data_IF_465533616281
#
_entry.id   IF_465533616281
#
_cell.length_a   1.000
_cell.length_b   1.000
_cell.length_c   1.000
_cell.angle_alpha   90.00
_cell.angle_beta   90.00
_cell.angle_gamma   90.00
#
_symmetry.space_group_name_H-M   'P 1'
#
loop_
_entity.id
_entity.type
_entity.pdbx_description
1 polymer ?
#
# COMPACT_ATOMS: atom_id res chain seq x y z
N UNK A 1 -62.93 21.51 -21.82
CA UNK A 1 -62.08 20.66 -20.66
C UNK A 1 -61.41 20.18 -21.44
N UNK A 2 -59.79 20.38 -21.67
CA UNK A 2 -58.80 19.55 -21.75
C UNK A 2 -58.19 18.76 -20.78
N UNK A 3 -58.38 17.53 -20.87
CA UNK A 3 -57.31 16.28 -20.11
C UNK A 3 -55.89 16.10 -20.81
N UNK A 4 -55.00 16.77 -19.69
CA UNK A 4 -53.41 16.19 -20.66
C UNK A 4 -53.79 15.26 -19.68
N UNK A 5 -52.98 14.12 -20.55
CA UNK A 5 -52.41 12.85 -20.09
C UNK A 5 -51.19 12.88 -19.62
N UNK A 6 -50.40 13.07 -18.74
CA UNK A 6 -49.10 13.16 -18.64
C UNK A 6 -48.85 11.61 -18.55
N UNK A 7 -47.92 10.77 -19.56
CA UNK A 7 -47.33 9.83 -19.63
C UNK A 7 -46.30 10.07 -18.72
N UNK A 8 -45.89 9.04 -17.39
CA UNK A 8 -44.65 8.86 -17.11
C UNK A 8 -43.72 8.17 -17.76
N UNK A 9 -42.57 8.04 -18.23
CA UNK A 9 -41.68 7.45 -19.10
C UNK A 9 -40.67 7.39 -18.11
N UNK A 10 -40.83 5.53 -17.67
CA UNK A 10 -39.67 4.82 -16.52
C UNK A 10 -38.99 4.46 -17.15
N UNK A 11 -37.73 5.23 -17.23
CA UNK A 11 -36.60 4.91 -17.71
C UNK A 11 -35.65 3.41 -16.90
N UNK A 12 -35.89 2.40 -17.22
CA UNK A 12 -35.31 1.27 -16.51
C UNK A 12 -33.53 1.66 -17.58
N UNK A 13 -33.21 2.28 -16.08
CA UNK A 13 -31.48 2.21 -16.40
C UNK A 13 -31.01 0.69 -16.21
N UNK A 14 -30.19 -0.30 -17.24
CA UNK A 14 -29.42 -1.46 -17.16
C UNK A 14 -28.69 -1.24 -15.37
N UNK A 15 -29.14 -1.86 -14.50
CA UNK A 15 -28.82 -2.38 -13.55
C UNK A 15 -27.27 -3.41 -13.66
N UNK A 16 -26.43 -3.24 -14.05
CA UNK A 16 -25.31 -4.05 -14.31
C UNK A 16 -25.18 -4.74 -13.16
N UNK A 17 -25.59 -6.27 -13.82
CA UNK A 17 -25.37 -7.59 -12.31
C UNK A 17 -24.25 -7.07 -11.78
N UNK A 18 -24.02 -7.69 -10.41
CA UNK A 18 -22.91 -7.37 -9.47
C UNK A 18 -22.27 -9.11 -9.93
N UNK A 19 -21.37 -8.62 -11.08
CA UNK A 19 -20.52 -9.72 -11.05
C UNK A 19 -19.62 -10.11 -9.72
N UNK A 20 -19.67 -11.35 -8.94
CA UNK A 20 -19.54 -11.83 -8.11
C UNK A 20 -18.14 -12.90 -8.53
N UNK A 21 -16.85 -11.54 -8.52
CA UNK A 21 -15.60 -11.76 -8.79
C UNK A 21 -15.28 -12.34 -7.12
N UNK A 22 -14.02 -13.28 -7.73
CA UNK A 22 -13.24 -13.54 -6.46
C UNK A 22 -12.35 -12.67 -6.14
N UNK A 23 -12.27 -12.68 -4.71
CA UNK A 23 -11.25 -11.32 -4.27
C UNK A 23 -9.88 -12.00 -4.27
N UNK A 24 -9.12 -11.06 -4.24
CA UNK A 24 -7.53 -11.31 -4.14
C UNK A 24 -7.01 -10.13 -3.50
N UNK A 25 -6.35 -10.30 -2.37
CA UNK A 25 -5.86 -9.42 -1.73
C UNK A 25 -4.16 -9.60 -1.29
N UNK A 26 -3.76 -8.90 -1.75
CA UNK A 26 -1.95 -8.64 -1.83
C UNK A 26 -1.42 -7.65 -0.41
N UNK A 27 -1.26 -7.91 0.71
CA UNK A 27 -0.80 -6.15 1.12
C UNK A 27 -0.27 -6.59 2.82
N UNK A 28 0.52 -6.44 3.38
CA UNK A 28 1.44 -6.54 4.77
C UNK A 28 1.69 -5.72 4.88
N UNK A 29 2.24 -5.37 6.79
CA UNK A 29 2.73 -4.28 7.20
C UNK A 29 3.84 -4.13 6.54
N UNK A 30 4.54 -3.24 6.62
CA UNK A 30 6.48 -2.63 6.16
C UNK A 30 7.17 -3.15 6.98
N UNK A 31 7.88 -3.55 6.12
CA UNK A 31 8.96 -4.22 6.99
C UNK A 31 10.50 -3.25 6.59
N UNK A 32 10.23 -2.21 6.02
CA UNK A 32 11.25 -1.59 5.87
C UNK A 32 11.43 0.10 6.21
N UNK A 33 12.64 0.11 7.31
CA UNK A 33 12.70 1.58 7.85
C UNK A 33 12.99 2.76 6.32
N UNK A 34 12.81 3.76 7.24
CA UNK A 34 13.33 5.43 6.17
C UNK A 34 14.53 5.09 5.32
N UNK A 35 15.19 4.52 5.75
CA UNK A 35 17.16 4.39 5.07
C UNK A 35 17.07 3.28 4.31
N UNK A 36 16.27 2.51 3.83
CA UNK A 36 16.00 1.36 2.79
C UNK A 36 16.31 -0.01 3.65
N UNK A 37 16.51 -0.01 4.83
CA UNK A 37 16.97 -1.43 5.46
C UNK A 37 15.62 -2.00 6.10
N UNK A 38 15.80 -3.74 6.03
CA UNK A 38 14.74 -4.23 6.13
C UNK A 38 14.41 -4.63 7.66
N UNK A 39 13.70 -4.76 8.72
CA UNK A 39 13.44 -4.57 9.85
C UNK A 39 13.66 -5.93 10.32
N UNK A 40 13.68 -7.22 9.56
CA UNK A 40 13.85 -8.63 9.53
C UNK A 40 13.90 -9.15 8.24
N UNK A 41 14.26 -10.76 8.34
CA UNK A 41 13.90 -11.18 6.95
C UNK A 41 12.71 -11.95 6.55
N UNK A 42 11.60 -11.40 7.19
CA UNK A 42 10.62 -11.58 6.94
C UNK A 42 9.65 -11.61 5.43
N UNK A 43 9.49 -10.86 4.85
CA UNK A 43 8.66 -10.29 3.72
C UNK A 43 9.93 -11.49 3.04
N UNK A 44 10.94 -11.27 2.61
CA UNK A 44 12.04 -12.47 1.75
C UNK A 44 10.96 -13.88 2.09
N UNK A 45 11.20 -14.43 3.05
CA UNK A 45 10.67 -15.52 3.60
C UNK A 45 9.06 -15.68 3.22
N UNK A 46 8.31 -14.67 3.33
CA UNK A 46 6.76 -14.57 2.95
C UNK A 46 6.69 -14.83 1.37
N UNK A 47 7.35 -14.30 0.76
CA UNK A 47 7.34 -14.63 -1.07
C UNK A 47 7.95 -16.01 -1.28
N UNK A 48 8.37 -16.66 -0.53
CA UNK A 48 8.91 -18.01 -0.73
C UNK A 48 7.62 -18.84 -1.30
N UNK A 49 8.04 -20.03 -1.98
CA UNK A 49 6.52 -20.96 -2.76
C UNK A 49 6.33 -21.24 -1.38
N UNK A 50 6.39 -22.00 0.04
CA UNK A 50 5.79 -22.02 1.42
C UNK A 50 5.45 -20.86 2.34
N UNK A 51 6.24 -19.60 1.51
CA UNK A 51 4.83 -18.72 2.60
C UNK A 51 3.77 -17.77 1.65
N UNK A 52 3.24 -17.29 2.78
CA UNK A 52 2.37 -16.83 2.83
C UNK A 52 1.59 -16.00 1.13
N UNK A 53 2.54 -15.29 1.15
CA UNK A 53 2.84 -14.49 -0.43
C UNK A 53 2.74 -15.09 -1.27
N UNK A 54 3.54 -16.22 -1.77
CA UNK A 54 3.95 -16.97 -2.54
C UNK A 54 2.84 -17.83 -2.83
N UNK A 55 2.09 -18.41 -1.54
CA UNK A 55 0.90 -19.46 -1.30
C UNK A 55 0.12 -18.62 -2.38
N UNK A 56 -0.48 -16.91 -1.45
CA UNK A 56 -1.23 -16.24 -2.43
C UNK A 56 -1.34 -16.06 -4.17
N UNK A 57 -0.07 -16.48 -4.73
CA UNK A 57 0.15 -16.51 -6.22
C UNK A 57 0.38 -17.97 -6.75
N UNK A 58 -0.19 -19.28 -5.87
CA UNK A 58 -0.81 -20.71 -6.26
C UNK A 58 -1.96 -20.33 -6.66
N UNK A 59 -2.18 -19.71 -7.65
CA UNK A 59 -3.66 -19.60 -8.28
C UNK A 59 -3.87 -20.22 -9.84
N UNK A 60 -4.71 -20.89 -10.06
CA UNK A 60 -5.14 -20.89 -11.26
C UNK A 60 -5.72 -18.98 -11.81
N UNK A 61 -5.11 -19.53 -12.96
CA UNK A 61 -5.21 -17.93 -13.79
C UNK A 61 -6.62 -18.01 -14.38
N UNK A 62 -7.24 -17.08 -13.78
CA UNK A 62 -8.69 -17.12 -14.00
C UNK A 62 -8.83 -15.10 -14.36
N UNK A 63 -10.09 -14.64 -15.63
CA UNK A 63 -10.12 -13.32 -15.80
C UNK A 63 -11.56 -13.07 -14.49
N UNK A 64 -12.06 -13.88 -13.64
CA UNK A 64 -13.22 -13.59 -12.88
C UNK A 64 -12.92 -12.94 -11.46
N UNK A 65 -11.33 -12.43 -11.48
CA UNK A 65 -10.58 -12.11 -10.41
C UNK A 65 -10.80 -10.35 -10.55
N UNK A 66 -10.90 -9.90 -8.77
CA UNK A 66 -10.07 -8.47 -8.45
C UNK A 66 -9.48 -8.83 -7.79
N UNK A 67 -8.29 -7.96 -7.68
CA UNK A 67 -7.19 -7.90 -7.27
C UNK A 67 -6.91 -6.38 -6.23
N UNK A 68 -6.85 -6.53 -4.91
CA UNK A 68 -6.36 -5.30 -4.01
C UNK A 68 -5.35 -5.47 -3.72
N UNK A 69 -4.39 -4.59 -4.37
CA UNK A 69 -3.15 -4.77 -4.17
C UNK A 69 -2.74 -3.54 -3.48
N UNK A 70 -1.80 -3.70 -2.30
CA UNK A 70 -0.87 -2.59 -1.29
C UNK A 70 0.78 -2.35 -2.94
N UNK A 71 0.55 -0.99 -2.84
CA UNK A 71 1.95 -0.56 -3.80
C UNK A 71 3.05 -0.44 -2.86
N UNK A 72 2.96 -0.27 -1.25
CA UNK A 72 4.07 -0.34 -0.59
C UNK A 72 4.67 -1.48 -0.60
N UNK A 73 3.64 -2.97 -0.67
CA UNK A 73 3.99 -4.00 -0.44
C UNK A 73 5.24 -4.34 -1.87
N UNK A 74 4.21 -4.07 -2.99
CA UNK A 74 4.98 -4.23 -4.32
C UNK A 74 6.61 -3.60 -4.86
N UNK A 75 6.46 -2.41 -4.13
CA UNK A 75 8.24 -1.75 -3.91
C UNK A 75 8.88 -2.21 -2.79
N UNK A 76 8.35 -2.93 -1.64
CA UNK A 76 9.09 -3.60 -1.02
C UNK A 76 9.87 -4.89 -1.58
N UNK A 77 9.21 -5.86 -2.26
CA UNK A 77 9.55 -6.79 -2.97
C UNK A 77 10.35 -6.46 -3.90
N UNK A 78 9.98 -5.41 -4.80
CA UNK A 78 11.26 -5.19 -5.95
C UNK A 78 12.83 -4.27 -5.01
N UNK A 79 12.61 -4.04 -4.26
CA UNK A 79 14.06 -3.61 -3.19
C UNK A 79 14.63 -5.05 -2.29
N UNK A 80 14.20 -6.26 -2.84
CA UNK A 80 14.54 -7.74 -2.54
C UNK A 80 15.43 -7.83 -3.79
N UNK A 81 15.06 -7.78 -5.35
CA UNK A 81 15.66 -8.10 -5.94
C UNK A 81 16.61 -7.88 -6.67
N UNK A 82 17.73 -6.67 -6.31
CA UNK A 82 18.95 -6.43 -6.25
C UNK A 82 19.71 -7.08 -5.52
N UNK A 83 19.59 -7.38 -3.88
CA UNK A 83 19.79 -7.66 -2.71
C UNK A 83 19.90 -6.66 -1.66
N UNK A 84 19.90 -6.91 -0.33
CA UNK A 84 18.81 -5.86 0.80
C UNK A 84 19.60 -6.08 1.85
N UNK A 85 19.92 -5.22 3.08
CA UNK A 85 20.30 -5.37 4.20
C UNK A 85 19.19 -5.08 4.67
N UNK A 86 19.21 -6.72 6.06
CA UNK A 86 18.01 -6.28 7.31
C UNK A 86 18.51 -6.63 8.78
N UNK A 87 18.09 -6.08 9.96
CA UNK A 87 18.72 -6.19 10.74
C UNK A 87 17.83 -7.22 11.31
N UNK A 88 19.46 -8.19 12.02
CA UNK A 88 19.44 -9.48 12.89
C UNK A 88 18.62 -9.08 14.15
N UNK A 89 18.64 -10.04 14.91
CA UNK A 89 17.88 -10.35 16.65
C UNK A 89 18.85 -8.98 17.25
N UNK A 90 19.80 -8.83 16.86
CA UNK A 90 20.90 -7.66 18.04
C UNK A 90 21.14 -6.62 17.65
N UNK A 91 20.29 -6.57 15.71
CA UNK A 91 20.09 -4.92 15.23
C UNK A 91 21.32 -5.06 14.54
N UNK A 92 22.32 -5.81 14.18
CA UNK A 92 23.44 -5.44 13.57
C UNK A 92 22.75 -5.93 11.94
N UNK A 93 23.31 -5.23 10.89
CA UNK A 93 22.94 -5.53 9.31
C UNK A 93 23.12 -6.94 9.03
N UNK A 94 22.69 -7.75 8.03
CA UNK A 94 22.94 -8.46 7.69
C UNK A 94 22.69 -8.35 5.87
N UNK A 95 23.25 -8.20 4.87
CA UNK A 95 24.08 -8.02 3.44
C UNK A 95 23.50 -9.40 2.94
N UNK A 96 22.38 -9.41 2.18
CA UNK A 96 21.64 -10.22 1.53
C UNK A 96 22.17 -10.03 -0.48
N UNK A 97 22.59 -10.98 -0.59
CA UNK A 97 23.14 -10.65 -2.27
C UNK A 97 21.46 -11.07 -3.13
N UNK A 98 21.75 -10.81 -4.30
CA UNK A 98 20.56 -10.55 -4.91
C UNK A 98 19.69 -11.98 -4.48
N UNK A 99 18.34 -11.47 -5.01
CA UNK A 99 17.26 -12.47 -4.46
C UNK A 99 16.18 -12.58 -5.34
N UNK A 100 16.82 -13.54 -6.64
CA UNK A 100 15.89 -13.66 -7.92
C UNK A 100 14.31 -14.06 -7.60
N UNK A 101 14.25 -14.45 -6.77
CA UNK A 101 12.53 -15.71 -5.90
C UNK A 101 11.83 -13.71 -5.89
N UNK A 102 12.76 -12.91 -6.11
CA UNK A 102 11.88 -11.63 -5.73
C UNK A 102 11.14 -11.42 -6.94
N UNK A 103 11.96 -11.07 -7.87
CA UNK A 103 11.75 -11.25 -9.52
C UNK A 103 10.67 -12.20 -10.36
N UNK A 104 11.06 -13.39 -9.87
CA UNK A 104 9.84 -14.64 -9.98
C UNK A 104 8.24 -14.18 -9.51
N UNK A 105 8.24 -13.40 -8.45
CA UNK A 105 7.02 -13.29 -7.79
C UNK A 105 6.96 -12.30 -8.45
N UNK A 106 7.59 -11.25 -8.68
CA UNK A 106 6.70 -9.91 -9.51
C UNK A 106 6.41 -10.35 -10.72
N UNK A 107 7.20 -11.43 -11.53
CA UNK A 107 6.51 -11.87 -12.93
C UNK A 107 5.41 -12.44 -13.30
N UNK A 108 5.78 -13.37 -11.94
CA UNK A 108 3.55 -14.48 -11.79
C UNK A 108 2.89 -13.12 -11.13
N UNK A 109 2.79 -12.04 -10.35
CA UNK A 109 1.84 -11.19 -10.31
C UNK A 109 1.97 -10.67 -11.31
N UNK A 110 2.37 -10.23 -12.11
CA UNK A 110 1.94 -9.58 -13.08
C UNK A 110 1.63 -9.98 -14.47
N UNK A 111 1.43 -11.64 -14.30
CA UNK A 111 1.08 -12.41 -15.71
C UNK A 111 -0.58 -13.06 -14.80
N UNK A 112 -0.85 -13.49 -13.97
CA UNK A 112 -1.85 -13.72 -13.05
C UNK A 112 -3.09 -12.40 -13.34
N UNK A 113 -2.58 -10.80 -12.88
CA UNK A 113 -3.35 -10.13 -13.10
C UNK A 113 -4.07 -9.76 -14.25
N UNK A 114 -2.84 -9.62 -15.52
CA UNK A 114 -3.03 -9.50 -16.46
C UNK A 114 -4.24 -8.75 -17.02
N UNK A 115 -5.10 -9.68 -17.02
CA UNK A 115 -6.75 -9.74 -17.56
C UNK A 115 -7.56 -9.24 -16.54
N UNK A 116 -7.49 -9.55 -15.34
CA UNK A 116 -8.13 -8.67 -14.27
C UNK A 116 -8.50 -7.54 -13.62
N UNK A 117 -8.90 -7.41 -12.85
CA UNK A 117 -9.52 -5.79 -12.55
C UNK A 117 -8.09 -5.54 -11.08
N UNK A 118 -7.72 -4.56 -10.97
CA UNK A 118 -7.08 -4.08 -10.37
C UNK A 118 -6.98 -3.31 -9.68
N UNK A 119 -7.44 -3.15 -8.17
CA UNK A 119 -7.78 -1.73 -7.10
C UNK A 119 -6.20 -1.81 -6.42
N UNK A 120 -5.77 -1.01 -6.56
CA UNK A 120 -4.89 -0.08 -4.98
C UNK A 120 -5.63 -0.35 -3.84
N UNK A 121 -4.46 -0.91 -2.83
CA UNK A 121 -4.84 -0.32 -1.65
C UNK A 121 -3.75 0.74 -1.23
N UNK A 122 -4.67 1.85 -0.54
CA UNK A 122 -4.09 2.70 0.08
C UNK A 122 -2.49 2.36 0.60
N UNK A 123 -1.08 2.76 0.29
CA UNK A 123 0.06 2.93 0.31
C UNK A 123 0.75 2.52 1.45
N UNK A 124 0.74 1.64 2.26
CA UNK A 124 0.84 0.55 3.19
C UNK A 124 0.03 0.10 4.52
N UNK A 125 -1.22 0.34 3.90
CA UNK A 125 -2.24 -0.14 4.12
C UNK A 125 -2.67 0.71 5.53
N UNK A 126 -2.75 1.97 5.72
CA UNK A 126 -2.76 2.73 7.47
C UNK A 126 -4.33 2.51 7.78
N UNK A 127 -4.38 2.74 8.91
CA UNK A 127 -5.67 2.59 9.69
C UNK A 127 -6.48 3.53 9.08
N UNK A 128 -7.72 3.20 8.02
CA UNK A 128 -8.52 3.89 7.65
C UNK A 128 -9.38 4.90 8.09
N UNK A 129 -9.81 4.47 9.02
CA UNK A 129 -10.89 5.30 9.98
C UNK A 129 -10.34 6.10 11.18
N UNK A 130 -8.98 6.00 11.33
CA UNK A 130 -7.98 6.75 12.18
C UNK A 130 -7.88 8.17 10.79
N UNK A 131 -7.61 7.57 9.61
CA UNK A 131 -6.91 8.85 8.26
C UNK A 131 -8.22 9.61 8.39
N UNK A 132 -9.13 8.81 8.42
CA UNK A 132 -10.80 10.01 7.65
C UNK A 132 -11.10 11.04 9.02
N UNK A 133 -10.86 10.87 10.02
CA UNK A 133 -11.28 11.58 11.28
C UNK A 133 -9.98 12.47 11.42
N UNK A 134 -8.81 12.18 11.44
CA UNK A 134 -7.45 12.76 11.96
C UNK A 134 -7.00 13.98 10.22
N UNK A 135 -7.45 13.36 9.06
CA UNK A 135 -6.88 13.83 8.22
C UNK A 135 -7.43 13.13 6.99
N UNK A 136 -8.64 13.47 6.22
CA UNK A 136 -8.71 13.12 5.50
C UNK A 136 -8.82 13.76 3.55
N UNK A 137 -8.14 14.64 3.55
CA UNK A 137 -7.64 15.60 2.54
C UNK A 137 -6.32 14.57 2.02
N UNK A 138 -5.36 14.31 3.48
CA UNK A 138 -4.08 13.43 3.08
C UNK A 138 -4.66 12.09 3.13
N UNK A 139 -6.10 11.73 3.23
CA UNK A 139 -5.94 10.31 2.93
C UNK A 139 -5.95 10.30 1.82
N UNK A 140 -7.23 11.09 0.73
CA UNK A 140 -7.10 11.46 -0.54
C UNK A 140 -6.17 11.39 -1.08
N UNK A 141 -4.91 12.18 -0.48
CA UNK A 141 -3.62 12.45 -1.14
C UNK A 141 -2.61 10.82 -1.75
N UNK A 142 -2.69 10.10 -0.24
CA UNK A 142 -2.41 9.12 -0.14
C UNK A 142 -3.22 7.72 -1.37
N UNK A 143 -4.29 8.41 -1.56
CA UNK A 143 -4.80 7.25 -2.44
C UNK A 143 -4.71 7.57 -3.94
N UNK A 144 -4.54 8.84 -3.81
CA UNK A 144 -3.64 9.21 -5.08
C UNK A 144 -2.39 9.18 -5.84
N UNK A 145 -1.99 8.97 -4.56
CA UNK A 145 -0.32 8.31 -4.63
C UNK A 145 -0.56 7.25 -4.89
N UNK A 146 -1.16 5.92 -4.20
CA UNK A 146 -1.39 4.75 -3.96
C UNK A 146 -1.77 4.32 -5.47
N UNK A 147 -2.44 4.88 -6.29
CA UNK A 147 -2.65 4.44 -7.97
C UNK A 147 -1.87 4.47 -8.53
N UNK A 148 -1.11 6.17 -8.48
CA UNK A 148 -0.04 6.09 -9.54
C UNK A 148 1.04 5.53 -9.41
N UNK A 149 1.67 5.05 -8.01
CA UNK A 149 2.25 3.69 -7.94
C UNK A 149 2.31 2.87 -8.23
N UNK A 150 1.27 2.05 -8.17
CA UNK A 150 0.72 0.90 -8.79
C UNK A 150 0.81 0.88 -10.14
N UNK A 151 -0.03 1.90 -11.04
CA UNK A 151 0.14 1.94 -12.40
C UNK A 151 1.58 1.85 -13.18
N UNK A 152 2.52 2.46 -11.90
CA UNK A 152 4.00 2.43 -12.44
C UNK A 152 4.74 0.99 -12.14
N UNK A 153 4.14 0.62 -11.28
CA UNK A 153 4.30 -1.35 -11.17
C UNK A 153 4.30 -2.14 -11.45
N UNK A 154 3.15 -1.78 -12.17
CA UNK A 154 2.34 -2.86 -12.69
C UNK A 154 2.25 -2.72 -14.68
N UNK A 155 2.90 -1.38 -14.28
CA UNK A 155 2.84 -0.96 -16.06
C UNK A 155 1.33 -0.89 -17.01
N UNK A 156 0.32 -0.38 -16.14
CA UNK A 156 -1.28 -0.37 -16.57
C UNK A 156 -2.01 0.13 -15.68
N UNK A 157 -3.45 0.55 -16.44
CA UNK A 157 -4.15 1.76 -15.34
C UNK A 157 -4.51 0.55 -14.21
N UNK A 158 -5.26 0.95 -12.97
CA UNK A 158 -5.20 0.23 -12.02
C UNK A 158 -6.37 1.65 -11.62
N UNK A 159 -7.63 0.55 -10.43
CA UNK A 159 -8.17 2.02 -9.88
C UNK A 159 -7.63 2.07 -8.34
N UNK A 160 -8.46 3.16 -8.04
CA UNK A 160 -7.88 3.64 -6.93
C UNK A 160 -8.28 3.19 -5.86
N UNK A 161 -7.48 3.47 -4.34
CA UNK A 161 -8.23 2.68 -3.29
C UNK A 161 -9.75 3.43 -2.50
N UNK A 162 -10.72 1.89 -2.30
CA UNK A 162 -11.67 2.80 -2.14
C UNK A 162 -12.11 2.72 -0.66
N UNK A 163 -12.74 2.25 -0.13
CA UNK A 163 -13.07 1.98 1.42
C UNK A 163 -12.17 0.53 1.75
N UNK A 164 -11.20 0.77 2.19
CA UNK A 164 -10.06 -0.34 3.31
C UNK A 164 -10.97 -1.01 4.07
N UNK A 165 -10.61 -2.42 4.26
CA UNK A 165 -11.01 -3.28 4.96
C UNK A 165 -10.37 -3.80 6.39
N UNK A 166 -9.07 -2.91 6.13
CA UNK A 166 -8.34 -2.92 7.52
C UNK A 166 -8.57 -2.07 8.74
N UNK A 167 -9.02 -3.08 9.54
CA UNK A 167 -9.49 -2.10 10.68
C UNK A 167 -8.83 -2.22 11.50
N UNK A 168 -9.30 -1.74 12.93
CA UNK A 168 -7.85 -1.40 14.17
C UNK A 168 -7.11 -0.07 14.47
N UNK A 169 -6.43 0.48 15.09
CA UNK A 169 -6.15 1.92 15.26
C UNK A 169 -4.47 1.70 15.72
N UNK A 170 -3.65 2.64 14.84
CA UNK A 170 -2.25 2.63 14.61
C UNK A 170 -1.93 2.09 15.77
N UNK A 171 -0.61 2.14 16.15
CA UNK A 171 -0.14 2.55 17.04
C UNK A 171 0.73 3.89 18.08
N UNK A 172 0.37 4.02 19.06
CA UNK A 172 -0.14 4.89 19.79
C UNK A 172 1.48 5.64 19.55
N UNK A 173 3.04 5.30 19.43
CA UNK A 173 3.96 5.78 19.14
C UNK A 173 3.47 6.53 17.48
N UNK A 174 2.72 6.32 16.44
CA UNK A 174 2.67 6.47 15.31
C UNK A 174 2.03 7.80 15.43
N UNK A 175 0.44 7.28 16.19
CA UNK A 175 -0.55 8.43 16.19
C UNK A 175 0.01 9.67 16.79
N UNK A 176 0.65 9.76 17.84
CA UNK A 176 1.14 11.10 19.19
C UNK A 176 2.45 11.45 17.75
N UNK A 177 3.10 10.80 16.62
CA UNK A 177 4.26 11.56 15.79
C UNK A 177 3.19 11.96 14.49
N UNK A 178 2.20 11.61 14.02
CA UNK A 178 2.14 11.70 12.64
C UNK A 178 1.82 12.93 12.38
N UNK A 179 0.91 13.89 13.03
CA UNK A 179 0.47 14.73 13.36
C UNK A 179 1.83 16.08 12.73
N UNK A 180 2.45 15.97 13.97
CA UNK A 180 3.69 17.26 13.35
C UNK A 180 4.58 16.66 12.25
N UNK A 181 4.51 16.01 12.00
CA UNK A 181 5.50 14.78 10.88
C UNK A 181 4.88 15.19 9.06
N UNK A 182 3.46 15.07 9.44
CA UNK A 182 2.99 15.21 8.30
C UNK A 182 2.63 17.05 8.36
N UNK A 183 2.91 17.95 9.20
CA UNK A 183 3.50 19.30 9.50
C UNK A 183 4.20 19.73 8.09
N UNK A 184 5.39 19.11 9.28
CA UNK A 184 6.49 19.05 8.32
C UNK A 184 6.82 18.62 7.42
N UNK A 185 6.15 17.73 6.88
CA UNK A 185 6.24 17.44 5.12
C UNK A 185 5.74 18.49 4.55
N UNK A 186 4.29 18.63 4.83
CA UNK A 186 3.45 20.19 4.00
C UNK A 186 4.11 21.26 3.86
N UNK A 187 5.23 21.57 4.59
CA UNK A 187 5.83 22.58 4.49
C UNK A 187 6.59 22.37 4.03
N UNK A 188 7.77 21.52 3.94
CA UNK A 188 9.15 21.04 2.80
C UNK A 188 8.77 20.93 2.06
N UNK A 189 7.10 20.40 1.48
CA UNK A 189 6.74 20.18 -0.09
C UNK A 189 6.40 21.65 -0.88
N UNK A 190 6.16 22.63 0.18
CA UNK A 190 5.28 23.38 -0.17
C UNK A 190 6.34 24.78 -0.59
N UNK A 191 7.92 23.78 -0.86
CA UNK A 191 8.97 25.03 -0.69
C UNK A 191 9.93 24.22 -2.28
N UNK A 192 9.66 22.91 -1.69
CA UNK A 192 10.03 21.55 -2.85
C UNK A 192 9.50 20.80 -3.19
N UNK A 193 9.02 20.38 -4.00
CA UNK A 193 8.53 18.98 -4.86
C UNK A 193 9.32 18.55 -4.86
N UNK A 194 10.13 17.30 -4.11
CA UNK A 194 10.94 16.30 -4.76
C UNK A 194 10.18 14.65 -4.45
N UNK A 195 10.72 13.93 -5.38
CA UNK A 195 10.38 12.70 -5.83
C UNK A 195 10.50 12.03 -3.82
N UNK A 196 11.92 12.29 -3.11
CA UNK A 196 12.09 12.50 -1.84
C UNK A 196 11.19 12.73 -0.65
N UNK A 197 10.29 13.84 -0.75
CA UNK A 197 9.93 14.01 0.09
C UNK A 197 8.29 13.69 -0.24
N UNK A 198 7.59 13.51 -1.32
CA UNK A 198 6.63 12.54 -1.45
C UNK A 198 7.05 11.09 -0.99
N UNK A 199 8.04 10.41 -1.15
CA UNK A 199 8.60 8.50 -0.68
C UNK A 199 8.76 8.94 1.08
N UNK A 200 8.83 10.02 1.63
CA UNK A 200 8.99 10.70 3.08
C UNK A 200 6.87 10.72 3.44
N UNK A 201 6.48 11.08 2.76
CA UNK A 201 4.81 11.57 2.94
C UNK A 201 4.20 10.34 2.70
N UNK A 202 4.78 9.13 1.65
CA UNK A 202 4.04 8.05 1.69
C UNK A 202 4.58 6.64 2.97
N UNK A 203 5.96 7.19 3.44
CA UNK A 203 6.91 6.69 4.82
C UNK A 203 5.63 6.59 5.27
N UNK A 204 5.09 8.24 6.19
CA UNK A 204 4.10 7.96 7.24
C UNK A 204 2.37 7.50 7.22
N UNK A 205 2.41 7.23 5.96
CA UNK A 205 0.79 6.22 6.11
C UNK A 205 1.44 5.14 6.18
N UNK A 206 2.30 4.28 6.00
CA UNK A 206 2.82 3.05 6.18
C UNK A 206 3.03 2.71 8.00
N UNK A 207 3.67 3.41 8.69
CA UNK A 207 3.37 3.88 10.30
C UNK A 207 2.01 3.78 11.42
N UNK A 208 1.05 4.07 10.26
CA UNK A 208 -0.22 3.84 10.46
C UNK A 208 -0.85 2.96 10.28
N UNK A 209 -0.56 1.81 9.66
CA UNK A 209 -1.14 0.39 9.81
C UNK A 209 -1.17 -0.31 10.93
N UNK A 210 -2.39 -0.81 11.14
CA UNK A 210 -2.94 -0.99 12.59
C UNK A 210 -2.68 -2.81 12.73
N UNK A 211 -2.08 -3.49 11.71
CA UNK A 211 -1.44 -5.06 12.20
C UNK A 211 -0.12 -4.24 12.62
N UNK A 212 0.71 -3.94 12.44
CA UNK A 212 2.06 -3.52 13.06
C UNK A 212 2.63 -3.85 14.41
N UNK A 213 3.35 -4.82 14.43
CA UNK A 213 3.53 -4.71 16.10
C UNK A 213 4.26 -3.66 16.71
N UNK A 214 3.96 -4.00 18.31
CA UNK A 214 4.53 -2.44 19.00
C UNK A 214 6.21 -2.34 18.66
N UNK A 215 6.69 -3.52 18.61
CA UNK A 215 8.33 -2.77 18.06
C UNK A 215 8.51 -2.07 16.71
N UNK A 216 7.96 -3.22 15.61
CA UNK A 216 8.06 -2.53 14.00
C UNK A 216 7.52 -1.43 14.48
N UNK A 217 5.97 -1.17 14.98
CA UNK A 217 5.93 0.46 15.00
C UNK A 217 7.18 1.55 15.27
N UNK A 218 7.21 1.23 16.74
CA UNK A 218 8.50 2.15 17.24
C UNK A 218 9.44 2.40 16.72
N UNK A 219 10.15 1.06 15.86
CA UNK A 219 11.40 1.47 14.95
C UNK A 219 11.12 2.10 13.79
N UNK A 220 9.61 1.45 12.64
CA UNK A 220 9.55 2.36 11.71
C UNK A 220 9.25 3.79 12.09
N UNK A 221 8.00 4.19 12.90
CA UNK A 221 8.28 5.37 13.04
C UNK A 221 9.33 6.43 13.41
N UNK A 222 9.98 5.60 14.50
CA UNK A 222 11.29 6.39 14.99
C UNK A 222 12.15 7.10 13.61
N UNK A 223 12.38 5.45 12.49
CA UNK A 223 13.24 5.96 11.50
C UNK A 223 12.86 6.91 10.35
N UNK A 224 11.34 6.99 10.28
CA UNK A 224 10.80 8.02 9.39
C UNK A 224 10.52 9.40 9.80
N UNK A 225 10.66 9.46 11.35
CA UNK A 225 10.85 10.49 11.97
C UNK A 225 12.70 11.53 11.69
N UNK A 226 13.29 10.11 12.08
CA UNK A 226 14.67 10.99 11.76
C UNK A 226 14.84 11.63 10.41
N UNK A 227 14.60 10.51 9.47
CA UNK A 227 14.38 11.05 8.01
C UNK A 227 13.73 12.10 7.59
N UNK A 228 12.54 12.77 8.30
CA UNK A 228 11.71 13.91 7.95
C UNK A 228 12.68 14.87 8.89
N UNK A 229 13.01 15.09 10.00
CA UNK A 229 13.71 15.90 10.60
C UNK A 229 15.12 16.63 9.98
N UNK A 230 15.52 15.57 8.70
CA UNK A 230 17.32 15.67 7.90
C UNK A 230 16.86 16.24 6.79
N UNK A 231 15.45 16.27 6.29
CA UNK A 231 14.92 17.10 5.51
C UNK A 231 14.23 18.47 5.11
N UNK A 232 14.47 18.51 6.72
CA UNK A 232 13.70 19.82 6.61
C UNK A 232 15.11 20.92 6.62
#
# INVERSE_FOLDING_TARGET
MKRILLAFLLILLPISPAQSSTLITLTAPTNKLADGRFINNELALSISPSGDLGKALEITASSDRTWLIDPALIEEIVDLVDGYIYLDQEGEDIEVAPFDLANDWLLKLQSLTRDNRVVAITYGAPSQSFMERLAPGELSRYNSLSKLRLESLLNREVIAPGKSSVEGEPALVAKNAYTALRKSIKITNSVITSKDVEDLRLGLAKTLNPELSKGSAFLISKSYSAAIKEAE
#
